data_IF_046088097670
#
_entry.id   IF_046088097670
#
_cell.length_a   1.000
_cell.length_b   1.000
_cell.length_c   1.000
_cell.angle_alpha   90.00
_cell.angle_beta   90.00
_cell.angle_gamma   90.00
#
_symmetry.space_group_name_H-M   'P 1'
#
loop_
_entity.id
_entity.type
_entity.pdbx_description
1 polymer ?
#
# COMPACT_ATOMS: atom_id res chain seq x y z
N UNK A 1 4.22 2.91 -10.21
CA UNK A 1 2.84 2.58 -9.58
C UNK A 1 2.89 1.30 -8.71
N UNK A 2 2.42 0.23 -9.03
CA UNK A 2 2.73 -1.17 -8.04
C UNK A 2 3.89 -1.46 -7.92
N UNK A 3 5.56 -1.15 -8.33
CA UNK A 3 6.73 -1.26 -7.73
C UNK A 3 6.71 -0.58 -6.45
N UNK A 4 5.88 0.56 -6.09
CA UNK A 4 5.90 1.34 -4.50
C UNK A 4 5.62 -0.02 -3.46
N UNK A 5 6.40 -0.28 -2.38
CA UNK A 5 5.87 -1.36 -1.43
C UNK A 5 4.62 -0.21 -0.76
N UNK A 6 4.25 0.83 -0.59
CA UNK A 6 3.38 1.18 0.18
C UNK A 6 2.21 1.27 -0.34
N UNK A 7 2.38 1.39 -1.87
CA UNK A 7 1.28 1.61 -2.25
C UNK A 7 0.72 0.14 -2.99
N UNK A 8 1.68 -0.84 -2.99
CA UNK A 8 1.17 -2.22 -3.32
C UNK A 8 0.04 -2.81 -2.31
N UNK A 9 0.76 -1.73 -0.47
CA UNK A 9 -0.73 -2.60 0.29
C UNK A 9 -1.82 -1.72 0.19
N UNK A 10 -1.63 -0.48 -0.30
CA UNK A 10 -2.92 0.33 -0.77
C UNK A 10 -3.67 -0.59 -1.84
N UNK A 11 -3.37 -1.08 -2.78
CA UNK A 11 -3.51 -1.72 -3.90
C UNK A 11 -3.89 -3.15 -3.49
N UNK A 12 -3.73 -3.48 -2.73
CA UNK A 12 -4.17 -4.77 -1.97
C UNK A 12 -5.47 -4.95 -1.04
N UNK A 13 -5.19 -3.89 -0.69
CA UNK A 13 -6.20 -3.16 0.73
C UNK A 13 -7.47 -2.67 -0.50
N UNK A 14 -7.26 -2.52 -1.68
CA UNK A 14 -8.33 -2.04 -2.55
C UNK A 14 -9.21 -3.34 -3.67
N UNK A 15 -8.71 -4.58 -2.98
CA UNK A 15 -8.81 -5.80 -3.52
C UNK A 15 -7.97 -5.72 -4.83
N UNK A 16 -7.01 -5.44 -4.86
CA UNK A 16 -6.29 -5.86 -6.44
C UNK A 16 -5.38 -7.63 -5.93
N UNK A 17 -5.86 -8.10 -6.65
CA UNK A 17 -5.60 -9.45 -6.60
C UNK A 17 -3.92 -9.91 -7.36
N UNK A 18 -3.48 -8.96 -8.19
CA UNK A 18 -2.39 -9.42 -9.23
C UNK A 18 -1.84 -7.94 -9.28
N UNK A 19 -0.40 -7.61 -8.80
CA UNK A 19 0.30 -6.43 -9.23
C UNK A 19 1.51 -6.73 -10.86
N UNK A 20 1.83 -5.63 -11.60
CA UNK A 20 2.94 -6.21 -12.59
C UNK A 20 3.65 -5.06 -12.00
N UNK A 21 5.12 -5.65 -12.44
CA UNK A 21 6.01 -4.95 -11.93
C UNK A 21 7.72 -5.36 -12.31
N UNK A 22 8.30 -4.88 -12.37
CA UNK A 22 9.82 -5.25 -12.62
C UNK A 22 10.41 -6.48 -11.82
N UNK A 23 11.34 -7.13 -12.28
CA UNK A 23 11.51 -8.17 -11.01
C UNK A 23 12.92 -7.58 -9.57
N UNK A 24 13.55 -6.46 -9.85
CA UNK A 24 13.99 -5.60 -9.17
C UNK A 24 13.40 -5.35 -7.79
N UNK A 25 11.63 -5.20 -8.32
CA UNK A 25 10.98 -4.81 -7.67
C UNK A 25 10.00 -5.40 -6.46
N UNK A 26 10.17 -6.75 -7.07
CA UNK A 26 9.50 -8.04 -6.06
C UNK A 26 9.82 -8.43 -4.88
N UNK A 27 11.40 -8.30 -4.84
CA UNK A 27 11.71 -8.55 -2.61
C UNK A 27 10.85 -7.27 -1.93
N UNK A 28 11.57 -6.17 -2.18
CA UNK A 28 10.74 -5.29 -1.61
C UNK A 28 9.20 -5.15 -1.60
N UNK A 29 7.98 -4.86 -2.63
CA UNK A 29 7.08 -5.31 -2.27
C UNK A 29 6.57 -6.44 -1.72
N UNK A 30 6.98 -7.69 -1.23
CA UNK A 30 6.96 -8.95 -0.92
C UNK A 30 7.02 -8.42 0.45
N UNK A 31 8.13 -8.01 0.85
CA UNK A 31 8.51 -7.41 2.09
C UNK A 31 7.71 -6.47 2.87
N UNK A 32 7.20 -5.79 2.23
CA UNK A 32 6.32 -5.08 2.69
C UNK A 32 5.12 -5.51 3.24
N UNK A 33 4.47 -6.54 1.72
CA UNK A 33 3.19 -7.00 2.36
C UNK A 33 3.18 -7.99 3.33
N UNK A 34 4.77 -8.64 3.50
CA UNK A 34 5.03 -9.62 4.18
C UNK A 34 4.47 -8.98 6.15
N UNK A 35 5.08 -8.01 6.03
CA UNK A 35 5.21 -7.20 7.18
C UNK A 35 3.59 -6.91 7.68
N UNK A 36 2.78 -6.45 7.22
CA UNK A 36 1.18 -5.83 7.41
C UNK A 36 0.35 -6.56 6.65
N UNK A 37 -0.60 -6.65 7.38
CA UNK A 37 -1.96 -7.94 7.76
C UNK A 37 -2.77 -7.14 6.34
N UNK A 38 -3.85 -7.84 5.82
CA UNK A 38 -4.97 -7.51 5.16
C UNK A 38 -5.89 -6.25 5.47
N UNK A 39 -6.13 -6.82 7.07
CA UNK A 39 -6.75 -5.49 7.56
C UNK A 39 -5.97 -4.07 7.82
N UNK A 40 -4.69 -3.98 7.82
CA UNK A 40 -3.51 -3.12 7.69
C UNK A 40 -3.68 -2.23 6.86
N UNK A 41 -3.89 -3.50 5.60
CA UNK A 41 -3.63 -2.69 4.07
C UNK A 41 -4.83 -2.05 3.95
N UNK A 42 -6.06 -2.45 4.24
CA UNK A 42 -7.70 -2.14 3.94
C UNK A 42 -8.09 -1.10 4.59
N UNK A 43 -7.33 -0.60 5.92
CA UNK A 43 -7.12 0.42 6.54
C UNK A 43 -6.59 1.94 6.03
N UNK A 44 -5.56 1.60 5.56
CA UNK A 44 -4.32 2.54 4.44
C UNK A 44 -4.82 2.88 3.48
N UNK A 45 -5.68 1.69 2.68
CA UNK A 45 -6.43 2.04 1.47
C UNK A 45 -7.77 3.14 1.70
N UNK A 46 -8.46 2.64 2.71
CA UNK A 46 -9.53 3.86 3.16
C UNK A 46 -9.16 5.01 3.57
N UNK A 47 -8.05 5.07 4.28
CA UNK A 47 -7.39 6.74 4.31
C UNK A 47 -7.16 7.11 3.38
N UNK A 48 -6.43 6.42 2.27
CA UNK A 48 -5.47 7.03 1.06
C UNK A 48 -7.24 7.39 0.32
N UNK A 49 -7.88 6.77 0.38
CA UNK A 49 -9.18 7.26 -0.26
C UNK A 49 -9.94 8.22 -0.32
N UNK A 50 -9.87 8.85 1.44
CA UNK A 50 -10.18 9.84 1.69
C UNK A 50 -9.45 11.12 1.56
N UNK A 51 -8.27 11.13 1.16
CA UNK A 51 -7.71 12.15 0.67
C UNK A 51 -7.95 12.84 -0.33
N UNK A 52 -7.83 13.87 -0.50
CA UNK A 52 -8.36 15.13 -1.46
C UNK A 52 -6.77 15.36 -2.66
N UNK A 53 -5.98 14.68 -2.63
CA UNK A 53 -4.48 14.68 -3.47
C UNK A 53 -3.60 13.26 -3.11
N UNK A 54 -2.95 13.48 -4.31
CA UNK A 54 -2.54 12.09 -4.75
C UNK A 54 -0.90 12.16 -3.34
N UNK A 55 -0.43 13.41 -3.07
CA UNK A 55 0.12 13.39 -1.84
C UNK A 55 -0.30 13.31 -0.75
N UNK A 56 -1.25 13.74 -0.41
CA UNK A 56 -1.77 13.61 1.15
C UNK A 56 -2.39 12.01 1.02
N UNK A 57 -2.97 11.33 0.26
CA UNK A 57 -3.15 9.88 0.49
C UNK A 57 -2.23 8.73 0.22
N UNK A 58 -1.08 9.65 -0.26
CA UNK A 58 0.54 8.69 0.29
C UNK A 58 1.11 8.98 1.99
N UNK A 59 0.38 10.22 2.08
CA UNK A 59 0.99 10.49 3.58
C UNK A 59 -0.37 9.50 4.49
N UNK A 60 -1.68 9.82 3.95
CA UNK A 60 -2.52 8.99 5.00
C UNK A 60 -2.02 7.75 5.18
N UNK A 61 -2.13 7.12 3.85
CA UNK A 61 -1.50 5.38 3.61
C UNK A 61 -0.36 4.94 4.42
N UNK A 62 0.85 5.92 4.21
CA UNK A 62 1.81 5.78 5.32
C UNK A 62 1.67 6.31 6.72
N UNK A 63 0.75 7.03 7.48
CA UNK A 63 0.40 7.34 8.57
C UNK A 63 -0.17 6.05 9.49
N UNK A 64 -1.21 5.39 8.68
CA UNK A 64 -1.45 3.84 9.15
C UNK A 64 -0.84 2.79 9.14
N UNK A 65 0.01 2.72 8.47
CA UNK A 65 0.98 1.66 7.97
C UNK A 65 2.33 1.72 9.38
N UNK A 66 2.93 3.18 9.39
CA UNK A 66 3.77 3.30 10.56
C UNK A 66 3.63 3.40 12.06
N UNK A 67 2.30 3.55 12.42
CA UNK A 67 1.36 3.79 13.54
C UNK A 67 1.27 2.28 13.72
N UNK A 68 1.40 1.00 13.20
CA UNK A 68 1.03 -0.37 13.92
C UNK A 68 2.50 -1.03 14.04
#
# INVERSE_FOLDING_TARGET
>A
AASDPLLACVLTGLGVTSLSMGAASLPYVRAALAKFTLAQCERAAAAARAADSAADARNAAQAVLSGE
#
